data_IF_397235708940
#
_entry.id   IF_397235708940
#
_cell.length_a   1.000
_cell.length_b   1.000
_cell.length_c   1.000
_cell.angle_alpha   90.00
_cell.angle_beta   90.00
_cell.angle_gamma   90.00
#
_symmetry.space_group_name_H-M   'P 1'
#
loop_
_entity.id
_entity.type
_entity.pdbx_description
1 polymer ?
#
# COMPACT_ATOMS: atom_id res chain seq x y z
N UNK A 1 43.85 36.90 -24.94
CA UNK A 1 42.84 36.30 -23.68
C UNK A 1 41.25 35.78 -23.99
N UNK A 2 40.73 35.93 -25.11
CA UNK A 2 39.36 35.78 -25.14
C UNK A 2 39.25 33.36 -25.67
N UNK A 3 40.23 33.44 -26.42
CA UNK A 3 40.61 31.92 -26.32
C UNK A 3 40.37 31.32 -25.32
N UNK A 4 41.49 31.29 -24.26
CA UNK A 4 41.75 30.81 -22.86
C UNK A 4 39.94 30.98 -21.76
N UNK A 5 39.50 32.26 -21.87
CA UNK A 5 37.76 32.31 -21.61
C UNK A 5 37.06 30.96 -22.35
N UNK A 6 37.58 31.06 -23.70
CA UNK A 6 36.14 30.15 -24.36
C UNK A 6 36.66 28.39 -24.52
N UNK A 7 37.97 28.23 -24.40
CA UNK A 7 38.12 26.78 -23.82
C UNK A 7 37.79 26.50 -22.64
N UNK A 8 37.65 27.39 -21.36
CA UNK A 8 36.71 27.25 -20.01
C UNK A 8 35.76 26.69 -20.08
N UNK A 9 34.88 27.92 -20.90
CA UNK A 9 33.57 28.03 -21.17
C UNK A 9 32.92 26.86 -21.74
N UNK A 10 33.41 26.27 -22.91
CA UNK A 10 33.38 24.64 -23.57
C UNK A 10 33.77 23.20 -22.79
N UNK A 11 34.98 23.70 -22.09
CA UNK A 11 34.90 22.47 -20.78
C UNK A 11 34.16 22.40 -19.63
N UNK A 12 33.58 23.61 -19.52
CA UNK A 12 32.36 23.87 -18.10
C UNK A 12 31.31 23.46 -18.74
N UNK A 13 30.77 23.70 -20.25
CA UNK A 13 29.71 22.69 -21.08
C UNK A 13 29.79 21.53 -20.85
N UNK A 14 30.86 20.96 -20.98
CA UNK A 14 31.23 19.71 -21.31
C UNK A 14 30.82 18.66 -19.75
N UNK A 15 31.49 19.10 -18.97
CA UNK A 15 31.46 19.10 -17.08
C UNK A 15 30.00 18.67 -17.23
N UNK A 16 29.14 19.92 -17.16
CA UNK A 16 27.79 20.09 -16.81
C UNK A 16 26.56 18.77 -17.56
N UNK A 17 26.98 18.77 -18.59
CA UNK A 17 26.19 17.22 -20.08
C UNK A 17 26.70 15.98 -19.21
N UNK A 18 28.17 15.84 -19.04
CA UNK A 18 28.04 14.65 -18.39
C UNK A 18 27.96 14.55 -17.22
N UNK A 19 27.39 15.47 -16.15
CA UNK A 19 27.05 15.36 -14.42
C UNK A 19 25.35 14.96 -15.09
N UNK A 20 24.81 15.69 -15.95
CA UNK A 20 23.30 15.59 -16.19
C UNK A 20 22.56 13.94 -16.44
N UNK A 21 24.04 13.58 -17.46
CA UNK A 21 23.61 12.23 -18.01
C UNK A 21 23.56 11.10 -17.05
N UNK A 22 24.51 10.99 -16.12
CA UNK A 22 24.36 10.22 -14.69
C UNK A 22 23.52 10.59 -13.66
N UNK A 23 22.80 11.71 -13.37
CA UNK A 23 22.12 11.65 -13.18
C UNK A 23 20.69 10.88 -13.51
N UNK A 24 20.36 10.26 -14.78
CA UNK A 24 19.02 10.07 -15.24
C UNK A 24 19.08 8.55 -15.24
N UNK A 25 19.65 7.78 -14.09
CA UNK A 25 19.63 6.43 -13.80
C UNK A 25 18.47 5.91 -13.05
N UNK A 26 17.68 6.95 -12.14
CA UNK A 26 17.13 6.44 -11.18
C UNK A 26 15.64 6.68 -11.36
N UNK A 27 15.01 6.70 -12.74
CA UNK A 27 13.94 6.53 -12.70
C UNK A 27 12.99 5.84 -12.49
N UNK A 28 12.44 5.52 -11.21
CA UNK A 28 11.97 4.19 -10.65
C UNK A 28 11.11 4.06 -11.24
N UNK A 29 10.58 2.94 -12.09
CA UNK A 29 9.33 2.34 -12.63
C UNK A 29 8.24 2.70 -12.17
N UNK A 30 7.51 3.75 -12.77
CA UNK A 30 6.16 3.71 -11.87
C UNK A 30 5.43 2.57 -11.87
N UNK A 31 4.99 2.80 -10.85
CA UNK A 31 3.87 1.38 -10.21
C UNK A 31 2.41 1.24 -11.54
N UNK A 32 2.61 -0.11 -11.92
CA UNK A 32 1.53 -0.03 -12.84
C UNK A 32 0.92 -0.82 -11.98
N UNK A 33 -0.69 -0.84 -12.72
CA UNK A 33 -1.76 -1.79 -12.16
C UNK A 33 -1.42 -3.17 -12.06
N UNK A 34 -1.13 -3.92 -10.98
CA UNK A 34 -1.18 -4.94 -10.97
C UNK A 34 -2.36 -5.96 -12.04
N UNK A 35 -1.72 -7.08 -13.12
CA UNK A 35 -2.63 -7.92 -13.61
C UNK A 35 -2.77 -9.27 -13.03
N UNK A 36 -4.46 -9.24 -12.66
CA UNK A 36 -4.46 -10.78 -12.18
C UNK A 36 -4.08 -12.19 -12.56
N UNK A 37 -2.73 -12.88 -11.93
CA UNK A 37 -2.53 -14.04 -12.83
C UNK A 37 -3.13 -15.13 -13.18
N UNK A 38 -4.63 -15.24 -12.16
CA UNK A 38 -5.70 -15.94 -12.28
C UNK A 38 -6.10 -15.69 -13.97
N UNK A 39 -6.80 -14.35 -14.34
CA UNK A 39 -7.39 -13.98 -15.39
C UNK A 39 -7.77 -12.86 -15.84
N UNK A 40 -8.48 -12.58 -16.85
CA UNK A 40 -8.64 -10.62 -16.51
C UNK A 40 -10.60 -10.67 -16.01
N UNK A 41 -10.83 -11.94 -16.04
CA UNK A 41 -12.15 -11.55 -15.27
C UNK A 41 -11.94 -12.01 -13.38
N UNK A 42 -10.99 -12.42 -13.00
CA UNK A 42 -10.60 -12.40 -11.33
C UNK A 42 -10.98 -11.24 -10.56
N UNK A 43 -11.89 -11.69 -9.35
CA UNK A 43 -12.36 -10.39 -8.84
C UNK A 43 -11.74 -10.64 -7.49
N UNK A 44 -11.19 -12.07 -7.15
CA UNK A 44 -10.62 -12.47 -5.62
C UNK A 44 -8.89 -12.44 -5.76
N UNK A 45 -8.34 -12.53 -6.73
CA UNK A 45 -6.56 -12.02 -6.67
C UNK A 45 -6.22 -13.54 -6.04
N UNK A 46 -5.04 -13.16 -4.97
CA UNK A 46 -4.59 -14.00 -3.99
C UNK A 46 -5.44 -14.65 -3.19
N UNK A 47 -6.84 -14.58 -2.86
CA UNK A 47 -7.46 -15.32 -2.32
C UNK A 47 -7.92 -16.63 -3.18
N UNK A 48 -7.53 -16.78 -4.42
CA UNK A 48 -7.28 -17.91 -5.27
C UNK A 48 -6.88 -18.73 -4.58
N UNK A 49 -5.39 -18.56 -4.06
CA UNK A 49 -4.56 -19.79 -3.04
C UNK A 49 -5.11 -20.18 -1.91
N UNK A 50 -6.24 -20.18 -1.79
CA UNK A 50 -6.88 -20.42 -0.34
C UNK A 50 -7.87 -21.58 -1.00
N UNK A 51 -6.80 -22.52 -0.96
CA UNK A 51 -7.25 -23.93 -1.78
C UNK A 51 -8.30 -24.41 -1.24
N UNK A 52 -9.04 -25.97 -0.95
CA UNK A 52 -9.98 -26.61 -0.07
C UNK A 52 -8.24 -27.49 0.75
N UNK A 53 -7.72 -27.95 0.13
CA UNK A 53 -6.62 -28.55 0.81
C UNK A 53 -5.54 -27.85 1.87
N UNK A 54 -5.09 -26.41 0.77
CA UNK A 54 -4.65 -25.54 2.00
C UNK A 54 -5.95 -25.35 3.53
N UNK A 55 -6.73 -25.29 3.44
CA UNK A 55 -7.47 -25.03 4.73
C UNK A 55 -7.81 -26.26 5.47
N UNK A 56 -7.74 -27.56 4.93
CA UNK A 56 -8.05 -28.62 5.61
C UNK A 56 -6.48 -28.90 6.36
N UNK A 57 -5.43 -28.34 5.62
CA UNK A 57 -3.92 -28.41 6.47
C UNK A 57 -3.47 -27.57 7.44
N UNK A 58 -4.29 -26.75 7.34
CA UNK A 58 -4.63 -25.38 8.40
C UNK A 58 -5.34 -26.18 9.81
N UNK A 59 -6.76 -26.15 9.26
CA UNK A 59 -7.82 -26.73 10.36
C UNK A 59 -7.16 -27.79 10.80
N UNK A 60 -6.11 -29.11 10.08
CA UNK A 60 -5.74 -30.20 10.83
C UNK A 60 -4.67 -30.05 12.27
N UNK A 61 -3.72 -28.37 12.05
CA UNK A 61 -2.92 -27.97 12.90
C UNK A 61 -3.99 -27.41 14.15
N UNK A 62 -4.97 -27.23 14.04
CA UNK A 62 -5.61 -26.15 15.15
C UNK A 62 -6.46 -27.02 16.44
N UNK A 63 -6.36 -27.13 17.49
CA UNK A 63 -6.39 -27.80 18.57
C UNK A 63 -7.77 -27.73 18.95
N UNK A 64 -8.54 -26.08 18.66
CA UNK A 64 -9.70 -25.73 19.16
C UNK A 64 -9.53 -25.62 20.54
N UNK A 65 -8.49 -25.98 21.44
CA UNK A 65 -8.86 -25.41 23.06
C UNK A 65 -8.83 -23.96 23.53
N UNK A 66 -8.51 -23.11 22.68
CA UNK A 66 -8.38 -21.89 22.72
C UNK A 66 -8.87 -21.03 21.22
N UNK A 67 -9.43 -19.88 21.65
CA UNK A 67 -9.74 -18.89 20.81
C UNK A 67 -9.25 -17.39 21.25
N UNK A 68 -8.55 -17.01 20.39
CA UNK A 68 -8.55 -15.65 20.28
C UNK A 68 -8.90 -14.41 19.53
N UNK A 69 -10.03 -13.64 20.27
CA UNK A 69 -10.49 -12.19 19.80
C UNK A 69 -8.85 -11.30 19.07
N UNK A 70 -9.38 -11.43 17.80
CA UNK A 70 -8.17 -10.40 17.08
C UNK A 70 -8.90 -8.85 16.61
N UNK A 71 -9.89 -8.51 16.98
CA UNK A 71 -10.67 -7.57 16.71
C UNK A 71 -10.28 -6.91 17.26
N UNK A 72 -10.86 -5.31 17.09
CA UNK A 72 -10.89 -4.05 17.81
C UNK A 72 -11.99 -3.69 18.27
N UNK A 73 -12.05 -3.42 19.36
CA UNK A 73 -13.25 -2.46 20.46
C UNK A 73 -13.51 -1.62 19.16
N UNK A 74 -14.98 -1.24 18.65
CA UNK A 74 -15.44 0.23 18.42
C UNK A 74 -15.84 0.91 19.13
N UNK A 75 -15.51 1.95 19.53
CA UNK A 75 -16.05 2.91 20.14
C UNK A 75 -16.19 4.86 19.21
N UNK A 76 -16.95 5.39 19.99
CA UNK A 76 -16.84 6.72 19.39
C UNK A 76 -15.21 7.78 20.05
N UNK A 77 -14.15 7.87 19.01
CA UNK A 77 -13.09 8.29 19.53
C UNK A 77 -12.14 7.38 19.41
N UNK A 78 -12.06 6.27 18.30
CA UNK A 78 -11.12 5.36 18.55
C UNK A 78 -10.14 6.03 17.18
N UNK A 79 -9.07 5.31 16.94
CA UNK A 79 -8.25 6.20 15.69
C UNK A 79 -8.65 5.38 14.41
N UNK A 80 -8.60 6.50 14.13
CA UNK A 80 -9.42 6.20 12.33
C UNK A 80 -8.49 7.69 11.18
N UNK A 81 -9.00 7.15 10.50
CA UNK A 81 -8.43 7.82 9.30
C UNK A 81 -9.09 9.13 9.03
N UNK A 82 -10.04 9.39 9.88
CA UNK A 82 -10.17 11.49 10.51
C UNK A 82 -9.54 12.43 10.09
N UNK A 83 -8.29 12.11 10.44
CA UNK A 83 -7.10 13.63 9.59
C UNK A 83 -7.16 13.18 8.25
N UNK A 84 -7.41 12.12 7.54
CA UNK A 84 -7.40 11.86 6.07
C UNK A 84 -8.81 12.15 5.67
N UNK A 85 -9.44 12.55 6.35
CA UNK A 85 -10.81 13.41 5.57
C UNK A 85 -12.16 12.35 5.74
N UNK A 86 -11.68 10.94 6.14
CA UNK A 86 -13.04 9.82 6.50
C UNK A 86 -14.12 10.14 7.58
N UNK A 87 -15.24 10.04 7.52
CA UNK A 87 -16.23 10.42 8.51
C UNK A 87 -15.77 9.68 9.61
N UNK A 88 -16.01 10.28 10.94
CA UNK A 88 -15.71 9.89 12.19
C UNK A 88 -16.77 8.71 12.29
N UNK A 89 -16.34 7.24 13.21
CA UNK A 89 -17.44 6.74 13.33
C UNK A 89 -18.38 7.21 14.57
N UNK A 90 -19.46 6.70 14.22
CA UNK A 90 -20.32 7.41 15.22
C UNK A 90 -22.02 5.84 15.78
N UNK A 91 -22.22 6.34 16.67
CA UNK A 91 -23.11 5.22 17.53
C UNK A 91 -24.57 5.90 18.13
N UNK A 92 -25.34 5.36 17.31
CA UNK A 92 -26.64 6.19 18.15
C UNK A 92 -27.66 5.57 18.47
N UNK A 93 -27.98 5.70 19.37
CA UNK A 93 -29.36 4.91 20.09
C UNK A 93 -30.77 5.13 19.11
N UNK A 94 -31.06 4.29 18.73
CA UNK A 94 -32.96 4.67 17.80
C UNK A 94 -33.55 4.51 18.46
N UNK A 95 -33.75 3.73 19.53
CA UNK A 95 -34.61 3.10 20.59
C UNK A 95 -34.56 2.70 22.14
N UNK A 96 -34.88 3.35 23.01
CA UNK A 96 -34.70 3.03 24.34
C UNK A 96 -35.46 1.82 24.63
N UNK A 97 -34.79 0.53 24.85
CA UNK A 97 -35.20 -0.64 25.31
C UNK A 97 -36.50 -0.39 26.87
N UNK A 98 -37.34 -0.98 26.31
CA UNK A 98 -37.99 -1.05 27.38
C UNK A 98 -37.59 -2.23 28.25
N UNK A 99 -37.72 -1.88 29.54
CA UNK A 99 -37.22 -3.34 30.64
C UNK A 99 -38.52 -4.58 30.12
N UNK A 100 -38.07 -5.84 30.28
CA UNK A 100 -39.09 -6.82 30.48
C UNK A 100 -39.69 -7.39 31.96
#
# INVERSE_FOLDING_TARGET
MAIRAMSKMVSGLLALSLVSGLCSAAEAARPEVGISPWGPKDEIGRLNLITPQSRAAIMARVTGEQAYDLAVDYFVGMPSWQAAGDPPYQMWMTHTPTAT
#
